data_IF_548750462580
#
_entry.id   IF_548750462580
#
_cell.length_a   1.000
_cell.length_b   1.000
_cell.length_c   1.000
_cell.angle_alpha   90.00
_cell.angle_beta   90.00
_cell.angle_gamma   90.00
#
_symmetry.space_group_name_H-M   'P 1'
#
loop_
_entity.id
_entity.type
_entity.pdbx_description
1 polymer ?
#
# COMPACT_ATOMS: atom_id res chain seq x y z
N UNK A 1 0.08 12.59 14.37
CA UNK A 1 0.99 12.89 13.14
C UNK A 1 0.23 13.70 12.18
N UNK A 2 -0.73 14.33 12.04
CA UNK A 2 -1.46 14.57 10.36
C UNK A 2 -0.39 15.02 9.51
N UNK A 3 0.06 15.56 9.37
CA UNK A 3 1.07 15.56 8.33
C UNK A 3 1.86 14.18 7.91
N UNK A 4 2.17 13.52 8.80
CA UNK A 4 2.32 11.93 8.27
C UNK A 4 1.47 11.10 7.43
N UNK A 5 -0.30 11.42 7.60
CA UNK A 5 -0.90 10.74 7.24
C UNK A 5 -1.38 11.30 5.71
N UNK A 6 -1.43 13.09 5.69
CA UNK A 6 -1.94 13.69 4.84
C UNK A 6 -0.12 13.33 3.44
N UNK A 7 1.03 12.92 3.86
CA UNK A 7 2.02 12.88 3.12
C UNK A 7 1.56 10.98 2.22
N UNK A 8 1.64 10.55 3.50
CA UNK A 8 1.05 9.31 3.22
C UNK A 8 -0.29 9.06 1.46
N UNK A 9 -1.07 9.39 2.32
CA UNK A 9 -2.75 9.63 1.53
C UNK A 9 -1.44 10.54 -0.33
N UNK A 10 -1.21 11.48 -0.29
CA UNK A 10 -0.19 12.26 -0.89
C UNK A 10 0.04 11.26 -2.10
N UNK A 11 1.25 10.33 -1.35
CA UNK A 11 2.22 9.29 -2.07
C UNK A 11 0.97 8.24 -2.92
N UNK A 12 -0.14 7.89 -2.41
CA UNK A 12 -0.87 7.07 -2.47
C UNK A 12 -1.69 7.57 -4.18
N UNK A 13 -1.87 9.23 -3.78
CA UNK A 13 -2.83 10.15 -5.00
C UNK A 13 -1.26 10.34 -6.37
N UNK A 14 -0.19 10.22 -5.74
CA UNK A 14 0.78 10.33 -6.76
C UNK A 14 1.00 9.18 -7.69
N UNK A 15 1.18 8.02 -6.94
CA UNK A 15 1.69 6.58 -7.67
C UNK A 15 0.53 6.68 -8.72
N UNK A 16 -0.86 7.04 -8.61
CA UNK A 16 -1.59 6.77 -9.31
C UNK A 16 -1.53 7.23 -10.75
N UNK A 17 -1.87 8.70 -10.13
CA UNK A 17 -1.10 10.20 -11.25
C UNK A 17 -0.15 9.36 -11.92
N UNK A 18 0.71 8.87 -11.58
CA UNK A 18 1.98 8.19 -12.54
C UNK A 18 1.69 6.96 -13.35
N UNK A 19 0.82 6.56 -12.73
CA UNK A 19 0.22 5.12 -13.57
C UNK A 19 -0.24 5.50 -14.67
N UNK A 20 -1.05 6.26 -14.43
CA UNK A 20 -2.50 6.89 -15.44
C UNK A 20 -1.38 7.51 -16.29
N UNK A 21 0.11 8.16 -16.63
CA UNK A 21 0.34 8.90 -17.05
C UNK A 21 1.39 7.67 -18.18
N UNK A 22 2.07 6.66 -17.03
CA UNK A 22 2.84 5.89 -17.87
C UNK A 22 1.96 5.20 -18.88
N UNK A 23 0.94 4.59 -18.78
CA UNK A 23 0.17 3.87 -19.66
C UNK A 23 -0.22 4.69 -20.82
N UNK A 24 -0.75 6.39 -20.59
CA UNK A 24 -1.25 7.05 -21.49
C UNK A 24 0.10 7.04 -22.87
N UNK A 25 1.38 6.79 -22.07
CA UNK A 25 2.62 7.32 -23.34
C UNK A 25 2.74 6.18 -24.35
N UNK A 26 2.78 6.75 -25.36
CA UNK A 26 2.95 6.27 -26.67
C UNK A 26 4.13 6.03 -27.23
N UNK A 27 5.17 6.71 -27.13
CA UNK A 27 6.39 6.70 -26.89
C UNK A 27 7.45 5.65 -26.61
N UNK A 28 8.24 5.10 -26.83
CA UNK A 28 8.54 3.90 -26.14
C UNK A 28 10.65 4.41 -26.08
N UNK A 29 11.15 5.46 -25.65
CA UNK A 29 12.27 6.08 -26.04
C UNK A 29 12.77 6.00 -24.63
N UNK A 30 13.66 5.11 -23.81
CA UNK A 30 14.21 4.93 -23.30
C UNK A 30 13.83 5.64 -21.66
N UNK A 31 12.78 4.74 -21.34
CA UNK A 31 11.55 4.65 -20.00
C UNK A 31 12.79 3.94 -19.00
N UNK A 32 12.11 4.84 -17.94
CA UNK A 32 12.89 4.32 -16.66
C UNK A 32 11.47 3.23 -15.81
N UNK A 33 10.60 3.46 -16.14
CA UNK A 33 9.47 2.66 -15.71
C UNK A 33 8.41 1.91 -16.91
N UNK A 34 8.62 0.42 -17.26
CA UNK A 34 8.39 0.31 -18.28
C UNK A 34 6.67 -0.18 -18.32
N UNK A 35 5.80 0.14 -18.78
CA UNK A 35 4.21 -0.25 -18.80
C UNK A 35 4.45 -1.95 -19.13
N UNK A 36 3.42 -2.52 -19.74
CA UNK A 36 3.39 -3.94 -19.86
C UNK A 36 3.14 -3.62 -21.53
N UNK A 37 3.23 -3.11 -21.97
CA UNK A 37 2.73 -2.63 -23.28
C UNK A 37 4.45 -1.76 -24.17
N UNK A 38 5.43 -1.30 -23.42
CA UNK A 38 6.47 -0.88 -23.25
C UNK A 38 7.80 -2.07 -23.57
N UNK A 39 8.57 -1.48 -24.94
CA UNK A 39 9.97 -2.36 -25.20
C UNK A 39 11.18 -1.37 -23.83
N UNK A 40 11.71 -2.27 -23.09
CA UNK A 40 12.38 -1.39 -21.94
C UNK A 40 13.68 -1.57 -22.54
N UNK A 41 14.79 -0.19 -22.02
CA UNK A 41 16.24 -0.81 -22.28
C UNK A 41 16.74 -1.49 -21.50
N UNK A 42 16.61 -1.98 -20.01
CA UNK A 42 16.67 -2.62 -19.32
C UNK A 42 16.04 -3.89 -19.21
N UNK A 43 16.67 -4.92 -19.45
CA UNK A 43 16.45 -6.42 -19.21
C UNK A 43 15.72 -6.63 -17.63
N UNK A 44 14.73 -7.26 -17.37
CA UNK A 44 13.90 -7.76 -15.71
C UNK A 44 13.41 -6.85 -15.53
N UNK A 45 13.46 -5.37 -16.11
CA UNK A 45 12.63 -4.48 -15.24
C UNK A 45 10.79 -4.29 -15.83
N UNK A 46 10.20 -4.92 -16.49
CA UNK A 46 9.17 -5.06 -16.80
C UNK A 46 8.08 -5.43 -15.92
N UNK A 47 7.03 -4.10 -15.77
CA UNK A 47 6.07 -4.75 -15.06
C UNK A 47 4.71 -5.42 -15.64
N UNK A 48 4.79 -6.55 -15.65
CA UNK A 48 3.42 -6.96 -15.94
C UNK A 48 2.11 -6.33 -15.73
N UNK A 49 0.84 -6.63 -16.65
CA UNK A 49 -0.36 -6.19 -16.27
C UNK A 49 -0.60 -6.84 -15.24
N UNK A 50 -0.53 -7.95 -14.68
CA UNK A 50 -0.82 -8.39 -13.31
C UNK A 50 -0.28 -8.06 -11.91
N UNK A 51 1.18 -7.78 -12.37
CA UNK A 51 1.89 -7.24 -11.41
C UNK A 51 1.17 -5.58 -10.89
N UNK A 52 1.22 -4.63 -12.59
CA UNK A 52 0.26 -3.40 -12.26
C UNK A 52 -1.24 -3.72 -11.51
N UNK A 53 -2.19 -4.64 -11.92
CA UNK A 53 -3.18 -4.98 -11.28
C UNK A 53 -3.31 -5.01 -9.51
N UNK A 54 -1.88 -6.19 -9.47
CA UNK A 54 -1.22 -6.32 -8.02
C UNK A 54 -0.98 -4.65 -7.42
N UNK A 55 -0.24 -3.97 -7.98
CA UNK A 55 -0.18 -2.57 -7.49
C UNK A 55 -1.58 -1.76 -6.94
N UNK A 56 -1.88 -1.35 -8.15
CA UNK A 56 -3.44 -1.09 -8.06
C UNK A 56 -4.42 -1.38 -6.81
N UNK A 57 -4.59 -2.81 -6.76
CA UNK A 57 -4.74 -3.28 -5.51
C UNK A 57 -4.25 -2.85 -3.98
N UNK A 58 -3.10 -2.58 -4.02
CA UNK A 58 -2.00 -2.46 -3.09
C UNK A 58 -2.54 -0.91 -2.70
N UNK A 59 -2.84 -0.19 -3.52
CA UNK A 59 -3.19 1.10 -3.47
C UNK A 59 -4.48 1.58 -3.15
N UNK A 60 -5.40 0.69 -3.56
CA UNK A 60 -6.71 0.18 -2.55
C UNK A 60 -6.85 0.20 -1.26
N UNK A 61 -6.14 -0.55 -0.86
CA UNK A 61 -6.02 -1.43 0.47
C UNK A 61 -5.45 -0.48 1.37
N UNK A 62 -4.64 -0.11 0.99
CA UNK A 62 -3.83 1.37 1.83
C UNK A 62 -4.11 2.67 1.88
N UNK A 63 -4.30 2.73 0.84
CA UNK A 63 -5.76 4.05 1.06
C UNK A 63 -7.04 4.09 1.83
N UNK A 64 -7.54 2.68 1.49
CA UNK A 64 -8.94 2.51 2.91
C UNK A 64 -8.72 2.07 4.41
N UNK A 65 -7.05 1.99 4.30
CA UNK A 65 -6.30 1.84 6.26
C UNK A 65 -6.36 3.22 6.36
N UNK A 66 -5.57 4.14 5.21
CA UNK A 66 -5.16 5.40 5.78
C UNK A 66 -6.62 6.65 5.96
N UNK A 67 -7.80 6.10 5.25
CA UNK A 67 -9.22 6.18 5.46
C UNK A 67 -9.62 6.01 6.56
N UNK A 68 -9.35 5.11 7.37
CA UNK A 68 -10.13 4.53 8.12
C UNK A 68 -11.60 3.64 7.79
N UNK A 69 -11.25 3.81 6.44
CA UNK A 69 -12.24 2.82 5.90
C UNK A 69 -12.27 1.20 6.05
N UNK A 70 -11.59 0.88 6.17
CA UNK A 70 -11.11 -0.82 6.75
C UNK A 70 -9.91 -0.71 8.06
N UNK A 71 -9.85 -1.77 8.41
CA UNK A 71 -9.04 -1.80 9.65
C UNK A 71 -8.16 -3.06 9.47
N UNK A 72 -7.06 -2.50 10.29
CA UNK A 72 -5.79 -4.08 10.49
C UNK A 72 -6.02 -4.99 11.39
N UNK A 73 -6.16 -5.96 11.38
CA UNK A 73 -6.80 -6.98 11.89
C UNK A 73 -5.44 -7.63 12.54
N UNK A 74 -6.29 -7.29 14.29
CA UNK A 74 -5.09 -7.60 15.12
C UNK A 74 -5.23 -9.18 15.37
N UNK A 75 -4.21 -10.01 15.83
CA UNK A 75 -4.55 -11.41 16.06
C UNK A 75 -5.30 -11.83 17.47
N UNK A 76 -4.59 -10.76 18.24
CA UNK A 76 -5.56 -11.15 19.52
C UNK A 76 -6.74 -10.62 19.74
N UNK A 77 -7.58 -9.76 19.30
CA UNK A 77 -8.92 -9.21 19.06
C UNK A 77 -9.68 -9.78 18.38
N UNK A 78 -11.31 -9.06 18.43
CA UNK A 78 -12.05 -9.46 17.65
C UNK A 78 -12.36 -8.10 17.24
N UNK A 79 -11.66 -7.74 16.69
CA UNK A 79 -11.68 -6.15 16.50
C UNK A 79 -10.38 -5.54 15.74
N UNK A 80 -10.37 -4.83 14.54
CA UNK A 80 -9.61 -4.18 13.83
C UNK A 80 -9.09 -3.18 14.19
N UNK A 81 -7.95 -2.96 14.36
CA UNK A 81 -6.97 -1.56 14.64
C UNK A 81 -7.55 -0.45 13.11
N UNK A 82 -7.58 1.01 13.70
CA UNK A 82 -8.03 2.28 12.80
C UNK A 82 -7.21 2.56 12.61
N UNK A 83 -6.22 2.73 11.62
CA UNK A 83 -4.74 3.09 11.03
C UNK A 83 -5.13 4.62 11.00
N UNK A 84 -6.22 4.98 10.37
CA UNK A 84 -6.15 6.55 10.50
C UNK A 84 -5.95 7.71 11.97
N UNK A 85 -6.82 6.67 12.90
CA UNK A 85 -6.65 7.25 14.32
C UNK A 85 -5.65 7.22 14.98
N UNK A 86 -4.53 6.33 14.62
CA UNK A 86 -2.74 6.51 15.38
C UNK A 86 -2.62 7.45 14.56
N UNK A 87 -2.52 8.09 13.35
CA UNK A 87 -1.86 9.26 13.22
C UNK A 87 -2.55 10.46 12.98
N UNK A 88 -4.35 10.77 13.81
CA UNK A 88 -5.23 11.64 13.92
C UNK A 88 -5.12 11.96 15.82
N UNK A 89 -4.74 10.72 16.58
CA UNK A 89 -5.39 10.81 18.08
C UNK A 89 -3.76 10.33 18.53
N UNK A 90 -2.42 10.94 18.49
CA UNK A 90 -1.19 9.70 18.76
C UNK A 90 -0.92 9.85 20.18
N UNK A 91 -0.66 9.01 20.38
CA UNK A 91 -0.27 7.98 21.82
C UNK A 91 0.98 8.23 22.00
N UNK A 92 2.09 7.42 22.88
CA UNK A 92 3.38 6.94 23.06
C UNK A 92 3.28 6.06 22.42
N UNK A 93 3.98 5.79 21.03
CA UNK A 93 3.92 5.10 20.11
C UNK A 93 5.35 3.80 20.68
N UNK A 94 4.91 2.71 20.50
CA UNK A 94 6.12 1.19 20.88
C UNK A 94 5.17 0.37 19.95
N UNK A 95 6.51 -0.27 19.22
CA UNK A 95 5.84 -1.09 18.15
C UNK A 95 5.20 -2.71 18.70
N UNK A 96 6.40 -2.77 19.54
CA UNK A 96 6.73 -3.79 20.93
C UNK A 96 4.70 -4.15 21.68
N UNK A 97 4.70 -2.85 22.07
CA UNK A 97 3.24 -2.53 22.43
C UNK A 97 2.08 -3.16 21.96
N UNK A 98 1.99 -2.65 20.60
CA UNK A 98 1.17 -2.32 19.55
C UNK A 98 1.12 -3.98 18.92
N UNK A 99 2.33 -4.81 18.64
CA UNK A 99 2.11 -6.16 18.25
C UNK A 99 1.70 -6.97 19.55
N UNK A 100 2.22 -7.01 20.66
CA UNK A 100 1.57 -7.50 21.83
C UNK A 100 -0.14 -7.06 22.08
N UNK A 101 -0.65 -6.36 21.85
CA UNK A 101 -1.71 -5.08 21.67
C UNK A 101 -2.31 -4.44 22.97
N UNK A 102 -1.69 -4.06 23.56
CA UNK A 102 -1.89 -3.16 24.71
C UNK A 102 -1.82 -1.50 24.24
N UNK A 103 -0.76 -1.38 23.20
CA UNK A 103 -0.73 -0.24 22.16
C UNK A 103 -1.25 0.18 21.20
N UNK A 104 -2.55 -1.29 21.10
CA UNK A 104 -3.65 -0.87 20.16
C UNK A 104 -4.95 -0.91 20.54
N UNK A 105 -4.95 -1.23 22.33
CA UNK A 105 -6.63 -0.94 22.77
C UNK A 105 -7.45 0.82 22.34
N UNK A 106 -6.54 1.66 22.41
CA UNK A 106 -6.88 3.02 22.02
C UNK A 106 -7.87 3.13 20.52
N UNK A 107 -7.39 2.21 19.56
CA UNK A 107 -7.78 2.51 18.27
C UNK A 107 -8.36 1.18 17.56
N UNK A 108 -8.78 0.45 18.73
CA UNK A 108 -9.69 -0.91 18.13
C UNK A 108 -11.29 -0.35 17.97
N UNK A 109 -11.65 -1.03 16.74
CA UNK A 109 -13.00 -0.55 16.73
C UNK A 109 -13.64 -1.74 15.57
N UNK A 110 -14.79 -1.64 15.61
CA UNK A 110 -15.80 -2.76 14.60
C UNK A 110 -16.03 -2.36 13.55
N UNK A 111 -15.47 -3.24 12.48
CA UNK A 111 -15.62 -2.98 11.33
C UNK A 111 -14.82 -3.42 10.10
N UNK A 112 -14.97 -3.54 9.03
CA UNK A 112 -14.19 -4.14 8.08
C UNK A 112 -12.99 -4.26 8.00
N UNK A 113 -12.68 -5.74 8.38
CA UNK A 113 -10.89 -5.71 8.20
C UNK A 113 -10.61 -6.14 6.55
N UNK A 114 -9.13 -5.44 6.67
CA UNK A 114 -8.77 -6.06 5.42
C UNK A 114 -8.31 -7.63 5.72
N UNK A 115 -7.98 -8.17 4.69
CA UNK A 115 -7.62 -9.74 4.72
C UNK A 115 -6.39 -10.16 4.50
N UNK A 116 -5.97 -11.55 5.14
CA UNK A 116 -4.89 -11.59 5.18
C UNK A 116 -4.71 -12.55 3.45
N UNK A 117 -5.52 -13.07 3.23
CA UNK A 117 -5.52 -13.45 1.46
C UNK A 117 -5.41 -12.63 0.15
N UNK A 118 -6.08 -11.09 1.07
CA UNK A 118 -5.88 -10.02 -0.22
C UNK A 118 -4.63 -9.63 -0.12
N UNK A 119 -3.53 -9.32 0.85
CA UNK A 119 -1.85 -8.98 1.74
C UNK A 119 -1.38 -10.38 0.50
N UNK A 120 -1.67 -11.35 0.71
CA UNK A 120 -0.86 -12.79 0.00
C UNK A 120 -1.26 -12.61 -1.54
N UNK A 121 -2.40 -12.36 -1.46
CA UNK A 121 -2.89 -12.47 -3.25
C UNK A 121 -1.62 -11.33 -4.02
N UNK A 122 -1.56 -10.71 -3.22
CA UNK A 122 -0.65 -8.78 -3.55
C UNK A 122 0.64 -9.45 -4.28
N UNK A 123 1.24 -10.03 -2.89
CA UNK A 123 2.51 -10.08 -2.53
C UNK A 123 3.27 -11.36 -3.60
N UNK A 124 2.18 -12.11 -3.86
CA UNK A 124 2.97 -13.47 -4.54
C UNK A 124 3.03 -12.86 -5.97
N UNK A 125 2.11 -11.74 -6.23
CA UNK A 125 2.15 -11.83 -7.89
C UNK A 125 3.96 -11.04 -8.41
N UNK A 126 4.48 -10.33 -6.92
CA UNK A 126 5.51 -9.54 -6.85
C UNK A 126 6.99 -10.52 -6.95
N UNK A 127 6.17 -12.42 -6.24
CA UNK A 127 7.65 -13.06 -6.11
C UNK A 127 8.11 -13.22 -4.63
N UNK A 128 7.76 -12.15 -3.90
CA UNK A 128 8.65 -11.82 -2.75
C UNK A 128 9.55 -10.45 -3.25
N UNK A 129 9.54 -9.81 -3.93
CA UNK A 129 9.81 -8.72 -4.17
C UNK A 129 9.58 -7.86 -4.06
N UNK A 130 8.28 -7.47 -3.91
CA UNK A 130 7.00 -6.55 -3.21
C UNK A 130 7.97 -5.29 -2.69
N UNK A 131 8.42 -5.22 -1.88
CA UNK A 131 9.40 -3.75 -1.22
C UNK A 131 10.13 -3.33 -2.41
N UNK A 132 11.02 -3.97 -3.05
CA UNK A 132 12.01 -3.65 -3.98
C UNK A 132 11.15 -2.62 -5.17
N UNK A 133 10.06 -3.03 -5.39
CA UNK A 133 9.11 -2.65 -6.14
C UNK A 133 8.98 -1.29 -5.51
N UNK A 134 8.06 -1.55 -4.76
CA UNK A 134 6.90 -0.15 -3.59
C UNK A 134 8.41 0.88 -4.09
N UNK A 135 9.80 0.82 -3.35
CA UNK A 135 11.30 2.07 -3.22
C UNK A 135 11.23 2.23 -4.84
N UNK A 136 11.08 1.53 -5.60
CA UNK A 136 11.40 1.96 -6.92
C UNK A 136 9.92 2.85 -7.69
N UNK A 137 8.91 2.29 -7.39
CA UNK A 137 7.93 2.96 -7.71
C UNK A 137 7.28 4.49 -6.99
N UNK A 138 7.81 4.68 -6.21
CA UNK A 138 7.33 5.87 -5.25
C UNK A 138 8.48 6.67 -4.99
#
# INVERSE_FOLDING_TARGET
MPRVLAHLEAMVRHSRASWTRILAEADQRKEWVLAPTQTGALPGMLITNEQLAAWQAFLDEFQALLEGRKLLPHWRFDKGMNVRRIFLEPRTFDLVLFIQGSGALPYLESGTETTEETWRAIMDVFGGEFFRYALWLN
#
